data_IF_814702041463
#
_entry.id   IF_814702041463
#
_cell.length_a   1.000
_cell.length_b   1.000
_cell.length_c   1.000
_cell.angle_alpha   90.00
_cell.angle_beta   90.00
_cell.angle_gamma   90.00
#
_symmetry.space_group_name_H-M   'P 1'
#
loop_
_entity.id
_entity.type
_entity.pdbx_description
1 polymer ?
#
# COMPACT_ATOMS: atom_id res chain seq x y z
N UNK A 1 -4.06 -15.23 31.98
CA UNK A 1 -5.45 -14.83 30.95
C UNK A 1 -6.02 -16.13 30.29
N UNK A 2 -7.03 -17.15 30.86
CA UNK A 2 -7.46 -18.15 30.10
C UNK A 2 -7.98 -18.26 28.21
N UNK A 3 -7.23 -18.85 27.35
CA UNK A 3 -8.08 -18.58 26.06
C UNK A 3 -8.82 -20.00 26.06
N UNK A 4 -10.18 -18.86 26.22
CA UNK A 4 -11.59 -19.36 25.90
C UNK A 4 -11.40 -20.48 24.44
N UNK A 5 -11.51 -21.42 24.94
CA UNK A 5 -11.56 -22.57 23.54
C UNK A 5 -12.96 -22.85 23.26
N UNK A 6 -13.17 -22.03 21.97
CA UNK A 6 -14.12 -22.10 21.36
C UNK A 6 -14.62 -23.15 20.61
N UNK A 7 -15.62 -24.19 21.45
CA UNK A 7 -15.83 -25.43 20.72
C UNK A 7 -17.16 -25.79 20.33
N UNK A 8 -16.47 -25.98 19.08
CA UNK A 8 -17.58 -26.66 17.42
C UNK A 8 -18.58 -27.01 17.82
N UNK A 9 -20.18 -26.91 18.54
CA UNK A 9 -20.78 -27.82 18.09
C UNK A 9 -22.00 -28.40 17.60
N UNK A 10 -21.78 -27.62 16.33
CA UNK A 10 -22.54 -27.97 15.32
C UNK A 10 -22.04 -28.89 14.80
N UNK A 11 -22.70 -30.07 14.01
CA UNK A 11 -21.82 -31.21 13.32
C UNK A 11 -21.69 -30.97 12.13
N UNK A 12 -22.05 -30.29 11.29
CA UNK A 12 -21.84 -29.45 9.96
C UNK A 12 -20.70 -28.77 10.31
N UNK A 13 -20.84 -28.14 10.89
CA UNK A 13 -19.47 -27.25 10.82
C UNK A 13 -18.22 -28.07 11.83
N UNK A 14 -18.12 -28.91 12.55
CA UNK A 14 -17.28 -30.14 12.68
C UNK A 14 -16.97 -30.88 11.18
N UNK A 15 -17.80 -31.13 10.64
CA UNK A 15 -17.53 -31.56 9.10
C UNK A 15 -16.58 -30.48 8.51
N UNK A 16 -17.09 -29.62 8.28
CA UNK A 16 -16.44 -28.58 7.62
C UNK A 16 -14.40 -28.32 7.91
N UNK A 17 -14.76 -27.89 9.74
CA UNK A 17 -13.79 -28.37 9.77
C UNK A 17 -13.08 -29.57 9.74
N UNK A 18 -13.09 -30.58 9.82
CA UNK A 18 -12.01 -31.93 9.26
C UNK A 18 -11.56 -31.64 7.92
N UNK A 19 -12.26 -31.19 7.07
CA UNK A 19 -12.17 -30.89 5.58
C UNK A 19 -11.34 -29.88 5.58
N UNK A 20 -11.40 -28.79 6.30
CA UNK A 20 -10.11 -27.86 6.05
C UNK A 20 -9.03 -28.17 7.03
N UNK A 21 -8.89 -29.27 7.47
CA UNK A 21 -7.50 -29.55 8.76
C UNK A 21 -7.37 -30.43 7.27
N UNK A 22 -7.74 -31.25 6.59
CA UNK A 22 -7.32 -32.47 5.44
C UNK A 22 -6.78 -31.30 4.36
N UNK A 23 -7.40 -30.36 3.78
CA UNK A 23 -6.94 -29.47 2.84
C UNK A 23 -5.79 -28.29 3.33
N UNK A 24 -5.50 -28.26 4.67
CA UNK A 24 -4.48 -27.28 4.91
C UNK A 24 -3.30 -28.04 4.51
N UNK A 25 -2.99 -29.54 4.67
CA UNK A 25 -1.63 -30.05 4.46
C UNK A 25 -1.13 -29.61 2.82
N UNK A 26 -2.37 -29.36 1.66
CA UNK A 26 -1.60 -28.87 0.77
C UNK A 26 -1.27 -27.65 0.69
N UNK A 27 -1.91 -26.62 1.45
CA UNK A 27 -1.71 -25.11 1.49
C UNK A 27 -0.66 -24.57 2.29
N UNK A 28 -0.71 -25.35 3.43
CA UNK A 28 0.19 -25.07 4.64
C UNK A 28 1.60 -26.09 4.49
N UNK A 29 2.59 -25.47 4.41
CA UNK A 29 4.02 -25.92 4.32
C UNK A 29 4.28 -26.20 6.23
N UNK A 30 4.38 -27.25 6.67
CA UNK A 30 4.59 -27.46 7.90
C UNK A 30 5.99 -27.01 8.07
N UNK A 31 6.34 -26.16 9.46
CA UNK A 31 7.74 -25.44 9.76
C UNK A 31 8.15 -24.36 9.15
N UNK A 32 6.90 -23.85 7.60
CA UNK A 32 7.13 -22.56 7.49
C UNK A 32 6.98 -21.27 8.97
N UNK A 33 8.21 -20.78 8.89
CA UNK A 33 7.93 -19.57 9.85
C UNK A 33 7.33 -18.72 9.22
N UNK A 34 6.51 -18.02 10.07
CA UNK A 34 5.41 -16.34 9.32
C UNK A 34 6.54 -15.71 9.09
N UNK A 35 6.58 -15.04 8.29
CA UNK A 35 7.93 -14.15 7.98
C UNK A 35 7.73 -12.97 8.38
N UNK A 36 6.02 -12.32 9.49
CA UNK A 36 5.71 -11.47 9.77
C UNK A 36 5.23 -11.94 11.45
N UNK A 37 6.21 -13.27 11.74
CA UNK A 37 5.85 -13.21 12.96
C UNK A 37 7.18 -12.01 13.89
N UNK A 38 6.85 -11.38 14.62
CA UNK A 38 7.33 -10.40 15.81
C UNK A 38 7.32 -9.24 14.71
N UNK A 39 6.66 -9.22 13.51
CA UNK A 39 6.56 -7.87 12.82
C UNK A 39 5.83 -6.47 13.62
N UNK A 40 5.99 -5.79 13.89
CA UNK A 40 4.89 -4.37 14.06
C UNK A 40 4.25 -3.96 13.33
N UNK A 41 4.18 -5.00 11.84
CA UNK A 41 2.99 -4.09 10.85
C UNK A 41 2.12 -5.48 10.72
N UNK A 42 2.45 -6.63 11.44
CA UNK A 42 1.75 -7.97 11.01
C UNK A 42 0.40 -7.98 11.16
N UNK A 43 -0.01 -7.18 12.09
CA UNK A 43 -1.31 -6.65 12.47
C UNK A 43 -2.34 -6.35 11.40
N UNK A 44 -1.81 -5.19 10.35
CA UNK A 44 -2.36 -4.80 9.47
C UNK A 44 -3.00 -5.97 8.55
N UNK A 45 -2.07 -7.03 8.35
CA UNK A 45 -2.89 -7.88 7.17
C UNK A 45 -4.28 -8.32 7.64
N UNK A 46 -4.33 -8.64 9.09
CA UNK A 46 -5.49 -9.47 9.59
C UNK A 46 -6.80 -8.31 9.61
N UNK A 47 -6.47 -6.83 9.32
CA UNK A 47 -7.74 -6.13 8.42
C UNK A 47 -8.41 -6.18 7.52
N UNK A 48 -9.68 -5.94 7.29
CA UNK A 48 -10.44 -6.02 6.22
C UNK A 48 -9.57 -4.88 5.02
N UNK A 49 -9.48 -4.92 3.46
CA UNK A 49 -9.55 -4.50 3.06
C UNK A 49 -9.10 -3.06 3.02
N UNK A 50 -10.64 -2.70 3.01
CA UNK A 50 -11.06 -1.16 3.38
C UNK A 50 -10.15 -0.63 4.40
N UNK A 51 -10.32 -1.29 5.75
CA UNK A 51 -9.56 -0.59 6.41
C UNK A 51 -7.63 -0.89 6.47
N UNK A 52 -7.41 -1.85 5.93
CA UNK A 52 -6.19 -2.03 5.21
C UNK A 52 -5.58 -0.52 4.25
N UNK A 53 -6.19 -0.26 3.77
CA UNK A 53 -5.89 1.43 2.88
C UNK A 53 -5.96 2.84 3.77
N UNK A 54 -7.01 2.13 4.46
CA UNK A 54 -7.39 3.64 5.40
C UNK A 54 -6.09 3.95 6.56
N UNK A 55 -5.40 2.52 7.39
CA UNK A 55 -3.92 2.57 7.53
C UNK A 55 -2.97 2.97 7.02
N UNK A 56 -2.88 2.30 5.77
CA UNK A 56 -1.83 3.22 4.92
C UNK A 56 -1.67 4.46 4.27
N UNK A 57 -3.17 5.44 4.76
CA UNK A 57 -3.22 6.69 4.67
C UNK A 57 -2.36 7.34 5.55
N UNK A 58 -3.14 6.86 6.58
CA UNK A 58 -2.89 7.59 8.02
C UNK A 58 -0.95 7.38 8.57
N UNK A 59 -0.19 6.20 7.75
CA UNK A 59 0.68 5.85 7.99
C UNK A 59 1.64 6.92 7.01
N UNK A 60 1.38 7.30 5.90
CA UNK A 60 1.66 8.13 5.04
C UNK A 60 1.64 9.62 5.54
N UNK A 61 0.70 9.77 5.86
CA UNK A 61 0.21 11.55 6.65
C UNK A 61 0.87 11.47 7.83
N UNK A 62 1.01 10.36 8.71
CA UNK A 62 1.71 10.48 10.05
C UNK A 62 3.02 10.94 9.41
N UNK A 63 3.66 9.98 9.00
CA UNK A 63 5.25 9.89 8.69
C UNK A 63 5.50 11.58 8.06
N UNK A 64 4.49 11.50 7.34
CA UNK A 64 5.09 13.27 6.50
C UNK A 64 4.99 14.46 7.70
N UNK A 65 3.68 14.08 8.31
CA UNK A 65 3.82 15.30 9.40
C UNK A 65 5.07 15.32 10.51
N UNK A 66 5.64 13.56 10.72
CA UNK A 66 6.93 13.74 11.76
C UNK A 66 7.92 14.14 11.31
N UNK A 67 7.96 14.24 9.88
CA UNK A 67 9.19 14.82 8.77
C UNK A 67 8.98 16.28 9.00
N UNK A 68 8.02 16.92 9.31
CA UNK A 68 7.54 18.18 9.21
C UNK A 68 7.14 18.96 8.12
N UNK A 69 6.77 18.02 7.51
CA UNK A 69 5.56 18.71 6.11
C UNK A 69 4.36 18.67 6.57
N UNK A 70 4.31 19.67 5.97
CA UNK A 70 2.60 20.18 6.04
C UNK A 70 1.71 19.26 5.56
N UNK A 71 0.73 18.66 6.41
CA UNK A 71 -0.49 17.92 5.67
C UNK A 71 -1.88 18.23 6.12
N UNK A 72 -2.50 18.14 5.47
CA UNK A 72 -3.91 18.33 5.73
C UNK A 72 -5.03 17.80 4.70
N UNK A 73 -6.28 17.67 4.88
CA UNK A 73 -7.20 16.71 4.46
C UNK A 73 -7.38 17.60 3.04
N UNK A 74 -7.63 16.56 2.07
CA UNK A 74 -8.20 17.12 0.58
C UNK A 74 -9.30 17.63 0.07
N UNK A 75 -10.20 17.65 0.98
CA UNK A 75 -11.55 18.27 1.08
C UNK A 75 -12.50 18.14 0.07
N UNK A 76 -11.70 16.99 -0.81
CA UNK A 76 -12.84 16.50 -2.01
C UNK A 76 -12.33 14.83 -2.25
N UNK A 77 -12.83 13.98 -2.94
CA UNK A 77 -13.21 12.68 -3.09
C UNK A 77 -11.72 12.41 -4.16
N UNK A 78 -10.73 13.33 -4.80
CA UNK A 78 -10.20 13.37 -6.22
C UNK A 78 -8.95 13.16 -5.49
N UNK A 79 -8.40 13.14 -3.80
CA UNK A 79 -7.15 12.76 -3.87
C UNK A 79 -7.39 12.62 -1.86
N UNK A 80 -6.76 11.98 -1.47
CA UNK A 80 -6.38 12.00 -0.09
C UNK A 80 -6.01 12.70 1.12
N UNK A 81 -4.84 13.52 0.67
CA UNK A 81 -4.49 14.46 1.35
C UNK A 81 -3.87 15.29 0.60
N UNK A 82 -3.41 16.56 1.41
CA UNK A 82 -2.22 17.71 0.55
C UNK A 82 -1.58 17.84 1.66
N UNK A 83 -0.20 17.48 1.02
CA UNK A 83 0.85 17.42 1.84
C UNK A 83 2.23 18.40 0.85
N UNK A 84 2.59 19.11 2.06
CA UNK A 84 3.52 20.42 1.22
C UNK A 84 2.44 20.99 0.51
N UNK A 85 1.32 21.62 0.27
CA UNK A 85 0.57 21.98 -0.55
C UNK A 85 0.56 20.98 -2.72
N UNK A 86 0.59 20.33 -2.37
CA UNK A 86 0.13 18.66 -3.53
C UNK A 86 -0.35 17.90 -3.27
N UNK A 87 -1.58 17.97 -4.01
CA UNK A 87 -2.46 17.07 -3.74
C UNK A 87 -2.16 15.79 -4.05
N UNK A 88 -2.52 14.88 -3.19
CA UNK A 88 -1.79 13.81 -3.20
C UNK A 88 -2.79 12.23 -2.74
N UNK A 89 -2.39 11.13 -3.90
CA UNK A 89 -3.52 9.91 -4.06
C UNK A 89 -2.46 9.20 -3.14
N UNK A 90 -3.12 8.21 -2.03
CA UNK A 90 -1.81 7.58 -1.41
C UNK A 90 -2.29 6.17 -1.71
N UNK A 91 -1.39 5.07 -2.27
CA UNK A 91 -1.87 3.19 -1.87
C UNK A 91 -0.69 2.90 -1.16
N UNK A 92 -1.16 2.12 -0.87
CA UNK A 92 -0.70 0.62 0.39
C UNK A 92 -0.74 -0.58 -0.18
N UNK A 93 0.49 -1.20 0.20
CA UNK A 93 0.75 -2.22 -0.28
C UNK A 93 1.31 -3.71 0.85
N UNK A 94 0.59 -4.23 1.50
CA UNK A 94 1.85 -5.10 2.18
C UNK A 94 2.25 -5.78 1.38
N UNK A 95 3.18 -6.34 1.40
CA UNK A 95 4.50 -7.24 0.83
C UNK A 95 3.79 -9.26 0.38
N UNK A 96 3.94 -9.25 -0.61
CA UNK A 96 2.93 -10.25 -0.74
C UNK A 96 3.90 -11.90 -0.57
N UNK A 97 3.17 -12.70 -0.59
CA UNK A 97 4.54 -14.30 -0.51
C UNK A 97 4.91 -14.20 -1.23
N UNK A 98 4.51 -13.97 -2.58
CA UNK A 98 5.45 -13.68 -3.98
C UNK A 98 6.40 -12.74 -3.76
N UNK A 99 6.69 -11.95 -2.66
CA UNK A 99 8.04 -11.00 -2.66
C UNK A 99 7.35 -10.00 -3.48
N UNK A 100 6.16 -9.73 -3.84
CA UNK A 100 5.47 -8.61 -4.98
C UNK A 100 5.26 -7.58 -3.78
N UNK A 101 5.20 -5.96 -4.23
CA UNK A 101 3.94 -5.39 -3.89
C UNK A 101 3.05 -5.12 -4.80
N UNK A 102 2.04 -4.71 -4.61
CA UNK A 102 0.70 -4.51 -5.64
C UNK A 102 -0.15 -3.16 -4.94
N UNK A 103 0.15 -2.05 -5.62
CA UNK A 103 -0.63 -1.04 -6.13
C UNK A 103 -2.24 -0.85 -6.22
N UNK A 104 -3.09 -1.32 -5.88
CA UNK A 104 -4.20 -1.02 -6.59
C UNK A 104 -4.86 0.50 -6.75
N UNK A 105 -6.32 0.03 -7.77
CA UNK A 105 -6.78 1.01 -8.36
C UNK A 105 -6.22 2.74 -8.37
N UNK A 106 -5.16 2.91 -9.24
CA UNK A 106 -4.69 4.27 -9.22
C UNK A 106 -5.30 4.22 -10.87
N UNK A 107 -6.09 5.53 -10.37
CA UNK A 107 -6.98 6.36 -11.45
C UNK A 107 -6.31 7.93 -12.09
N UNK A 108 -6.77 8.13 -13.15
CA UNK A 108 -7.05 9.06 -13.34
C UNK A 108 -7.86 10.09 -13.25
N UNK A 109 -7.37 10.57 -11.81
CA UNK A 109 -8.18 11.50 -10.96
C UNK A 109 -7.63 13.24 -10.90
N UNK A 110 -8.29 14.19 -10.26
CA UNK A 110 -7.22 15.36 -9.63
C UNK A 110 -6.55 15.14 -8.64
N UNK A 111 -5.68 14.84 -9.07
CA UNK A 111 -4.63 14.85 -7.82
C UNK A 111 -2.49 15.50 -8.93
N UNK A 112 -2.04 15.37 -8.25
CA UNK A 112 -0.69 15.51 -8.36
C UNK A 112 0.64 14.61 -8.47
N UNK A 113 0.35 14.08 -7.46
CA UNK A 113 1.29 12.86 -7.19
C UNK A 113 0.41 11.61 -6.99
N UNK A 114 0.68 10.65 -6.71
CA UNK A 114 0.89 9.41 -6.34
C UNK A 114 1.82 8.59 -5.12
N UNK A 115 1.37 8.66 -4.09
CA UNK A 115 2.22 8.04 -2.82
C UNK A 115 2.19 6.64 -2.73
N UNK A 116 3.23 5.91 -3.20
CA UNK A 116 2.65 4.59 -3.19
C UNK A 116 3.57 3.89 -1.65
N UNK A 117 3.18 3.80 -0.49
CA UNK A 117 4.07 3.10 0.50
C UNK A 117 4.06 1.57 0.63
N UNK A 118 4.72 0.67 0.46
CA UNK A 118 4.78 -0.77 0.75
C UNK A 118 5.58 -1.17 2.05
N UNK A 119 4.79 -2.13 2.42
CA UNK A 119 5.54 -2.78 3.75
C UNK A 119 5.97 -3.99 4.22
N UNK A 120 7.13 -3.97 4.36
CA UNK A 120 7.40 -5.92 4.25
C UNK A 120 7.03 -6.00 5.83
N UNK A 121 7.67 -7.21 6.13
CA UNK A 121 7.90 -7.50 7.87
C UNK A 121 8.48 -6.54 8.47
N UNK A 122 10.11 -6.18 8.07
CA UNK A 122 10.74 -5.28 9.04
C UNK A 122 11.36 -4.59 8.11
N UNK A 123 10.78 -4.09 7.36
CA UNK A 123 11.06 -2.57 6.33
C UNK A 123 9.94 -1.71 5.57
N UNK A 124 10.00 -0.72 5.16
CA UNK A 124 8.90 -0.25 4.56
C UNK A 124 9.85 0.44 2.95
N UNK A 125 9.24 0.81 1.81
CA UNK A 125 9.43 1.21 0.59
C UNK A 125 8.50 2.51 0.44
N UNK A 126 8.77 3.76 0.08
CA UNK A 126 7.97 4.47 -0.06
C UNK A 126 8.26 5.06 -1.90
N UNK A 127 7.53 5.52 -3.11
CA UNK A 127 7.56 5.66 -3.84
C UNK A 127 6.68 6.82 -4.18
N UNK A 128 7.01 8.38 -5.15
CA UNK A 128 6.91 9.21 -5.38
C UNK A 128 6.65 9.93 -6.48
N UNK A 129 4.82 9.79 -7.12
CA UNK A 129 5.00 9.15 -8.41
C UNK A 129 4.11 10.39 -8.95
N UNK A 130 4.78 11.23 -9.88
CA UNK A 130 3.70 12.45 -10.50
C UNK A 130 3.23 11.82 -11.45
N UNK A 131 1.94 13.00 -11.75
CA UNK A 131 1.35 12.42 -12.87
C UNK A 131 2.08 11.73 -14.47
N UNK A 132 2.48 12.47 -14.70
CA UNK A 132 3.72 12.00 -15.89
C UNK A 132 3.81 11.01 -15.87
N UNK A 133 5.21 10.49 -14.65
CA UNK A 133 5.31 9.10 -14.90
C UNK A 133 4.11 7.90 -14.53
N UNK A 134 3.45 8.53 -13.86
CA UNK A 134 1.75 7.20 -13.82
C UNK A 134 0.89 7.45 -15.21
N UNK A 135 1.12 7.99 -15.85
CA UNK A 135 0.84 8.51 -17.34
C UNK A 135 1.95 7.07 -18.45
N UNK A 136 2.72 7.10 -17.99
CA UNK A 136 4.21 6.93 -19.17
C UNK A 136 4.20 4.99 -18.66
N UNK A 137 3.83 5.20 -17.36
CA UNK A 137 4.15 3.45 -17.05
C UNK A 137 3.08 2.80 -16.62
N UNK A 138 1.98 3.60 -16.07
CA UNK A 138 1.02 2.90 -15.53
C UNK A 138 -0.59 2.85 -15.71
N UNK A 139 -1.28 4.60 -16.23
CA UNK A 139 -2.14 4.87 -16.75
C UNK A 139 -2.37 4.36 -18.13
N UNK A 140 -3.24 3.56 -18.55
CA UNK A 140 -3.53 2.67 -19.94
C UNK A 140 -2.80 1.84 -19.86
N UNK A 141 -2.02 1.56 -19.29
CA UNK A 141 -1.08 0.13 -19.83
C UNK A 141 -1.35 -1.31 -18.99
N UNK A 142 -1.66 -1.11 -17.38
CA UNK A 142 -1.92 -1.91 -16.83
C UNK A 142 -3.64 -1.94 -16.02
N UNK A 143 -4.46 -2.29 -16.67
CA UNK A 143 -5.90 -2.26 -16.63
C UNK A 143 -6.01 -3.16 -15.55
N UNK A 144 -6.96 -2.67 -14.39
CA UNK A 144 -7.11 -3.73 -13.24
C UNK A 144 -8.21 -4.79 -13.62
N UNK A 145 -9.11 -4.81 -14.55
CA UNK A 145 -9.89 -5.38 -14.92
C UNK A 145 -9.91 -5.37 -16.71
N UNK A 146 -9.93 -6.84 -17.00
CA UNK A 146 -10.16 -6.74 -18.70
C UNK A 146 -11.33 -6.90 -19.19
N UNK A 147 -12.65 -6.51 -18.55
CA UNK A 147 -13.99 -6.43 -19.14
C UNK A 147 -14.52 -5.43 -19.37
N UNK A 148 -15.57 -5.21 -20.64
CA UNK A 148 -16.34 -3.98 -20.62
C UNK A 148 -16.48 -2.79 -19.92
N UNK A 149 -15.94 -3.10 -18.75
CA UNK A 149 -16.93 -1.72 -17.50
C UNK A 149 -15.11 -1.88 -16.76
N UNK A 150 -14.20 -1.73 -16.83
CA UNK A 150 -13.13 -1.91 -16.06
C UNK A 150 -11.89 -1.27 -15.95
N UNK A 151 -11.95 -0.33 -17.14
CA UNK A 151 -10.91 0.54 -17.62
C UNK A 151 -10.38 1.99 -17.31
N UNK A 152 -10.99 2.03 -16.12
CA UNK A 152 -10.72 3.30 -15.43
C UNK A 152 -9.60 2.81 -13.76
N UNK A 153 -9.40 2.11 -13.68
CA UNK A 153 -8.53 1.37 -12.93
C UNK A 153 -7.36 0.67 -13.05
N UNK A 154 -5.89 0.84 -12.49
CA UNK A 154 -4.76 0.05 -12.99
C UNK A 154 -4.48 -0.07 -11.86
N UNK A 155 -3.20 -0.95 -12.01
CA UNK A 155 -2.29 -1.71 -10.70
C UNK A 155 -0.65 -1.34 -11.08
N UNK A 156 -0.02 -0.64 -10.08
CA UNK A 156 1.16 -0.82 -10.22
C UNK A 156 1.99 -2.57 -9.21
N UNK A 157 2.47 -2.77 -9.91
CA UNK A 157 2.80 -4.24 -9.25
C UNK A 157 4.30 -4.38 -9.86
N UNK A 158 5.12 -5.29 -8.99
CA UNK A 158 6.48 -5.65 -9.42
C UNK A 158 7.16 -6.19 -7.69
N UNK A 159 8.37 -6.86 -8.12
CA UNK A 159 9.22 -7.93 -7.38
C UNK A 159 9.92 -6.52 -6.30
N UNK A 160 9.61 -7.06 -4.99
CA UNK A 160 10.45 -5.93 -4.11
C UNK A 160 11.60 -5.45 -4.16
N UNK A 161 12.47 -6.97 -4.23
CA UNK A 161 13.90 -6.77 -4.25
C UNK A 161 14.14 -6.34 -5.80
N UNK A 162 13.18 -6.63 -6.98
CA UNK A 162 14.22 -5.41 -8.11
C UNK A 162 12.89 -4.78 -8.93
N UNK A 163 12.85 -3.69 -8.30
CA UNK A 163 12.06 -2.64 -8.76
C UNK A 163 12.34 -2.02 -10.33
N UNK A 164 11.28 -1.68 -11.52
CA UNK A 164 11.99 -1.26 -12.81
C UNK A 164 12.59 -0.31 -12.52
N UNK A 165 13.94 -0.01 -13.26
CA UNK A 165 14.45 1.10 -13.07
C UNK A 165 14.05 2.59 -13.55
N UNK A 166 13.14 2.73 -13.95
CA UNK A 166 12.35 4.09 -13.67
C UNK A 166 11.57 4.72 -12.75
N UNK A 167 11.22 3.54 -11.69
CA UNK A 167 10.73 3.67 -10.37
C UNK A 167 11.93 4.31 -9.90
N UNK A 168 13.23 3.91 -9.96
CA UNK A 168 14.00 3.99 -8.81
C UNK A 168 14.15 5.19 -8.56
N UNK A 169 14.31 6.19 -9.59
CA UNK A 169 14.02 7.26 -9.79
C UNK A 169 13.13 8.28 -8.89
N UNK A 170 11.98 7.73 -8.82
CA UNK A 170 10.83 8.00 -8.01
C UNK A 170 10.51 7.78 -6.40
N UNK A 171 11.92 7.39 -5.33
CA UNK A 171 12.21 6.62 -4.46
C UNK A 171 12.78 5.67 -3.96
N UNK A 172 12.04 4.46 -3.69
CA UNK A 172 12.23 3.36 -2.73
C UNK A 172 12.34 3.25 -1.56
N UNK A 173 13.98 3.83 -0.98
CA UNK A 173 13.97 3.98 0.46
C UNK A 173 13.20 5.02 1.42
N UNK A 174 12.56 5.16 2.03
CA UNK A 174 11.83 6.21 2.77
C UNK A 174 12.42 7.31 2.88
N UNK A 175 13.42 7.36 3.04
CA UNK A 175 14.86 8.76 2.97
C UNK A 175 14.82 9.08 1.17
N UNK A 176 14.52 8.28 0.62
CA UNK A 176 14.56 8.68 -1.04
C UNK A 176 13.52 9.97 -1.22
N UNK A 177 12.37 9.08 -0.74
CA UNK A 177 10.61 9.17 -0.81
C UNK A 177 11.15 10.94 -0.38
N UNK A 178 10.97 10.79 1.27
CA UNK A 178 11.36 12.24 1.73
C UNK A 178 11.78 13.28 0.85
N UNK A 179 13.47 13.19 0.36
CA UNK A 179 14.23 13.96 -0.59
C UNK A 179 13.17 14.56 -1.05
N UNK A 180 12.09 13.55 -2.04
CA UNK A 180 11.22 14.00 -2.77
C UNK A 180 10.37 14.87 -2.45
N UNK A 181 9.71 14.30 -1.81
CA UNK A 181 7.97 15.14 -1.02
C UNK A 181 9.28 16.55 -0.50
N UNK A 182 10.16 16.77 0.09
CA UNK A 182 10.51 17.97 0.59
C UNK A 182 11.12 19.19 -0.39
N UNK A 183 11.14 18.53 -1.57
CA UNK A 183 11.46 19.41 -2.39
C UNK A 183 9.95 20.89 -3.23
N UNK A 184 9.09 19.27 -2.65
CA UNK A 184 7.97 20.72 -2.94
C UNK A 184 7.66 21.88 -1.97
N UNK A 185 7.58 21.54 -0.39
CA UNK A 185 7.73 22.92 0.70
C UNK A 185 8.83 23.64 0.33
N UNK A 186 9.60 23.28 -0.48
CA UNK A 186 11.11 24.49 -0.27
C UNK A 186 10.69 25.81 -1.84
N UNK A 187 10.19 25.05 -2.83
CA UNK A 187 9.40 25.95 -3.69
C UNK A 187 8.09 26.82 -3.41
N UNK A 188 7.22 26.95 -2.22
CA UNK A 188 6.72 27.71 -1.39
C UNK A 188 7.42 29.17 -0.93
N UNK A 189 8.33 29.01 -0.21
CA UNK A 189 8.88 30.30 -0.18
C UNK A 189 9.74 31.05 -0.73
N UNK A 190 9.66 30.71 -1.96
CA UNK A 190 10.37 31.49 -3.42
C UNK A 190 9.29 32.15 -4.04
N UNK A 191 8.49 32.43 -3.64
CA UNK A 191 7.05 33.16 -4.15
C UNK A 191 6.82 34.62 -3.47
N UNK A 192 7.64 35.11 -2.91
CA UNK A 192 6.93 36.52 -1.90
C UNK A 192 8.16 36.97 -1.36
N UNK A 193 8.75 37.25 -2.32
CA UNK A 193 9.75 38.62 -2.16
C UNK A 193 9.66 39.52 -3.34
#
# INVERSE_FOLDING_TARGET
MTRMQYQIKDPEVLLLASIAGTLKGDYVREGAADPWAGSPFAWIRTRPSRQVGKIGEQLVAGWCAAKGLDVVSSGDSHADRVIAGRRVEIKFSTLWESGVYKFQQLRNQNYDFAVCLGISPFDAHCWVLSKDVLHEHVIGHTPQHTGKGGTDTFWLSFESANPPKWLQACGGRLTNAYGILKTWQSRRGGRGA
#
